data_IF_298520333897
#
_entry.id   IF_298520333897
#
_cell.length_a   1.000
_cell.length_b   1.000
_cell.length_c   1.000
_cell.angle_alpha   90.00
_cell.angle_beta   90.00
_cell.angle_gamma   90.00
#
_symmetry.space_group_name_H-M   'P 1'
#
loop_
_entity.id
_entity.type
_entity.pdbx_description
1 polymer ?
#
# COMPACT_ATOMS: atom_id res chain seq x y z
N UNK A 1 6.64 -0.11 -16.98
CA UNK A 1 5.71 -0.22 -15.41
C UNK A 1 5.06 -1.62 -15.08
N UNK A 2 6.10 -2.28 -14.00
CA UNK A 2 5.04 -3.44 -13.88
C UNK A 2 5.76 -4.44 -13.00
N UNK A 3 4.92 -5.44 -12.44
CA UNK A 3 4.62 -6.16 -11.33
C UNK A 3 5.18 -7.85 -11.98
N UNK A 4 6.48 -7.80 -11.62
CA UNK A 4 6.99 -9.30 -11.51
C UNK A 4 6.03 -10.58 -10.89
N UNK A 5 5.74 -11.51 -11.37
CA UNK A 5 5.03 -12.72 -9.91
C UNK A 5 5.88 -13.71 -10.55
N UNK A 6 5.83 -14.38 -8.90
CA UNK A 6 6.63 -15.61 -8.78
C UNK A 6 5.56 -16.78 -9.48
N UNK A 7 6.88 -17.35 -10.63
CA UNK A 7 5.56 -18.85 -11.24
C UNK A 7 5.34 -19.42 -10.42
N UNK A 8 4.57 -19.64 -9.34
CA UNK A 8 4.81 -21.01 -7.95
C UNK A 8 3.09 -21.46 -7.65
N UNK A 9 2.71 -21.94 -8.16
CA UNK A 9 1.67 -23.12 -7.38
C UNK A 9 1.46 -22.94 -6.08
N UNK A 10 0.77 -22.44 -5.49
CA UNK A 10 1.07 -22.55 -3.61
C UNK A 10 0.31 -23.71 -3.46
N UNK A 11 0.78 -24.40 -2.82
CA UNK A 11 -0.26 -25.85 -2.47
C UNK A 11 -0.86 -25.67 -1.35
N UNK A 12 0.05 -24.99 -0.28
CA UNK A 12 -0.55 -23.91 1.26
C UNK A 12 -1.77 -23.19 0.66
N UNK A 13 -2.10 -22.80 -0.29
CA UNK A 13 -3.34 -22.12 -0.95
C UNK A 13 -4.81 -22.68 -0.96
N UNK A 14 -4.23 -24.44 -1.51
CA UNK A 14 -5.28 -25.22 -1.50
C UNK A 14 -5.71 -25.93 -0.10
N UNK A 15 -7.33 -25.97 -0.15
CA UNK A 15 -7.99 -27.05 0.72
C UNK A 15 -7.43 -27.86 1.52
N UNK A 16 -7.00 -28.36 2.54
CA UNK A 16 -5.66 -29.47 3.40
C UNK A 16 -6.21 -30.60 2.87
N UNK A 17 -6.28 -31.19 3.85
CA UNK A 17 -6.21 -33.10 3.03
C UNK A 17 -7.15 -34.08 2.98
N UNK A 18 -8.45 -33.09 2.63
CA UNK A 18 -9.67 -33.35 2.19
C UNK A 18 -10.07 -32.00 1.40
N UNK A 19 -10.56 -32.50 -0.22
CA UNK A 19 -11.42 -31.70 -0.82
C UNK A 19 -12.25 -30.86 -0.32
N UNK A 20 -13.14 -31.09 0.69
CA UNK A 20 -13.84 -30.25 1.82
C UNK A 20 -13.50 -30.11 3.33
N UNK A 21 -12.57 -29.82 3.24
CA UNK A 21 -11.32 -28.94 4.39
C UNK A 21 -11.28 -27.56 4.27
N UNK A 22 -10.17 -27.20 4.88
CA UNK A 22 -10.13 -25.89 5.42
C UNK A 22 -9.01 -25.11 3.98
N UNK A 23 -9.32 -24.14 3.25
CA UNK A 23 -8.87 -23.89 2.28
C UNK A 23 -9.06 -23.58 0.80
N UNK A 24 -8.36 -22.89 -0.57
CA UNK A 24 -8.81 -22.74 -1.50
C UNK A 24 -9.05 -23.70 -2.81
N UNK A 25 -10.74 -24.32 -3.33
CA UNK A 25 -10.66 -25.07 -3.90
C UNK A 25 -9.95 -25.29 -5.13
N UNK A 26 -9.39 -24.00 -5.72
CA UNK A 26 -8.37 -24.31 -6.49
C UNK A 26 -6.97 -22.74 -6.21
N UNK A 27 -5.76 -22.89 -6.85
CA UNK A 27 -5.16 -21.85 -5.87
C UNK A 27 -5.38 -20.87 -7.11
N UNK A 28 -5.20 -19.62 -5.89
CA UNK A 28 -5.71 -18.26 -6.68
C UNK A 28 -4.38 -16.68 -6.02
N UNK A 29 -3.31 -17.21 -5.69
CA UNK A 29 -2.86 -15.90 -5.27
C UNK A 29 -1.79 -15.58 -6.23
N UNK A 30 -1.69 -14.58 -6.75
CA UNK A 30 -0.71 -14.12 -7.51
C UNK A 30 0.60 -13.36 -6.64
N UNK A 31 1.74 -14.29 -6.44
CA UNK A 31 2.61 -13.59 -5.40
C UNK A 31 3.42 -12.95 -6.42
N UNK A 32 3.59 -11.79 -5.88
CA UNK A 32 4.90 -10.94 -6.96
C UNK A 32 6.20 -11.33 -6.04
N UNK A 33 6.83 -11.08 -7.06
CA UNK A 33 8.77 -11.15 -6.36
C UNK A 33 9.04 -9.95 -5.92
N UNK A 34 9.51 -10.34 -4.20
CA UNK A 34 9.82 -9.20 -3.42
C UNK A 34 8.09 -9.34 -2.80
N UNK A 35 7.09 -10.59 -2.78
CA UNK A 35 5.95 -9.64 -2.08
C UNK A 35 5.37 -8.01 -2.11
N UNK A 36 4.86 -7.63 -0.84
CA UNK A 36 4.29 -6.20 -0.89
C UNK A 36 5.42 -5.27 -1.31
N UNK A 37 6.48 -4.83 -0.68
CA UNK A 37 7.91 -4.31 -1.25
C UNK A 37 7.87 -4.02 -2.54
N UNK A 38 7.73 -5.74 -3.95
CA UNK A 38 7.49 -5.79 -5.31
C UNK A 38 6.47 -5.24 -6.06
N UNK A 39 5.05 -5.37 -4.89
CA UNK A 39 4.09 -4.80 -5.61
C UNK A 39 3.89 -3.30 -5.64
N UNK A 40 4.48 -2.52 -4.46
CA UNK A 40 4.10 -1.45 -4.08
C UNK A 40 5.25 -0.27 -5.27
N UNK A 41 6.59 -1.41 -5.37
CA UNK A 41 7.22 -0.37 -5.71
C UNK A 41 7.74 0.40 -7.31
N UNK A 42 6.90 -0.45 -8.04
CA UNK A 42 6.98 0.06 -9.25
C UNK A 42 5.36 1.58 -9.07
N UNK A 43 4.95 1.58 -8.88
CA UNK A 43 3.80 2.63 -8.22
C UNK A 43 4.25 3.66 -7.47
N UNK A 44 5.35 3.30 -6.13
CA UNK A 44 6.27 4.47 -6.01
C UNK A 44 7.33 4.93 -6.64
N UNK A 45 7.48 4.23 -7.64
CA UNK A 45 8.40 4.94 -8.89
C UNK A 45 7.96 5.85 -9.64
N UNK A 46 6.80 5.27 -10.03
CA UNK A 46 5.74 6.27 -10.81
C UNK A 46 5.04 7.76 -10.30
N UNK A 47 5.03 7.69 -8.69
CA UNK A 47 4.48 9.03 -8.04
C UNK A 47 5.58 9.50 -7.90
N UNK A 48 6.80 9.56 -7.70
CA UNK A 48 8.28 9.80 -7.29
C UNK A 48 8.50 11.12 -8.63
N UNK A 49 8.14 10.07 -10.00
CA UNK A 49 8.62 10.51 -11.17
C UNK A 49 7.50 11.98 -11.81
N UNK A 50 6.31 11.43 -11.21
CA UNK A 50 5.42 12.49 -11.29
C UNK A 50 5.79 13.82 -10.36
N UNK A 51 6.29 13.56 -8.98
CA UNK A 51 6.25 14.73 -8.05
C UNK A 51 7.46 15.18 -8.82
N UNK A 52 8.72 15.15 -9.22
CA UNK A 52 9.60 15.76 -10.06
C UNK A 52 9.38 16.32 -11.43
N UNK A 53 8.08 15.39 -12.02
CA UNK A 53 7.41 16.91 -13.73
C UNK A 53 6.35 17.23 -12.49
N UNK A 54 6.26 17.78 -11.24
CA UNK A 54 5.52 18.69 -11.13
C UNK A 54 3.88 18.39 -10.91
N UNK A 55 3.74 16.97 -11.17
CA UNK A 55 1.73 16.76 -11.26
C UNK A 55 1.43 16.05 -10.23
N UNK A 56 2.40 15.88 -9.36
CA UNK A 56 1.63 15.04 -8.20
C UNK A 56 2.61 16.02 -7.00
N UNK A 57 1.65 16.27 -5.62
CA UNK A 57 2.73 16.50 -4.94
C UNK A 57 2.62 15.40 -3.82
N UNK A 58 3.83 14.63 -3.13
CA UNK A 58 4.12 13.65 -2.78
C UNK A 58 3.89 14.56 -0.84
N UNK A 59 3.47 14.69 0.07
CA UNK A 59 3.12 14.56 1.11
C UNK A 59 3.44 14.06 2.18
N UNK A 60 4.48 13.07 2.69
CA UNK A 60 4.61 12.40 3.60
C UNK A 60 4.86 13.35 5.05
N UNK A 61 4.61 12.42 5.88
CA UNK A 61 4.37 13.20 7.44
C UNK A 61 2.86 14.01 7.42
N UNK A 62 2.51 14.38 6.49
CA UNK A 62 1.22 14.67 6.36
C UNK A 62 -0.22 13.73 7.31
N UNK A 63 -1.04 13.99 8.35
CA UNK A 63 -1.91 12.76 8.93
C UNK A 63 -3.48 13.97 8.49
N UNK A 64 -3.95 13.51 7.94
CA UNK A 64 -5.41 13.79 7.72
C UNK A 64 -6.20 13.63 9.52
N UNK A 65 -6.65 14.55 10.08
CA UNK A 65 -7.57 14.20 11.15
C UNK A 65 -9.06 14.58 10.64
N UNK A 66 -9.46 15.62 9.71
CA UNK A 66 -10.69 16.24 9.41
C UNK A 66 -10.88 15.97 8.16
N UNK A 67 -11.92 15.87 7.80
CA UNK A 67 -12.73 15.27 6.12
C UNK A 67 -14.43 16.06 6.73
N UNK A 68 -14.16 17.66 5.94
CA UNK A 68 -15.41 18.36 6.04
C UNK A 68 -16.27 17.93 4.92
N UNK A 69 -17.61 17.58 4.75
CA UNK A 69 -18.43 17.01 3.94
C UNK A 69 -19.75 18.15 4.42
N UNK A 70 -20.01 18.64 2.79
CA UNK A 70 -21.08 19.66 3.34
C UNK A 70 -22.22 19.05 1.56
N UNK A 71 -23.82 19.17 2.00
CA UNK A 71 -24.54 18.55 0.73
C UNK A 71 -24.14 17.64 0.11
N UNK A 72 -23.68 16.33 0.98
CA UNK A 72 -22.71 14.93 0.31
C UNK A 72 -21.19 15.18 -0.49
N UNK A 73 -20.80 16.52 -0.52
CA UNK A 73 -19.84 16.66 -1.36
C UNK A 73 -18.52 16.86 -0.56
N UNK A 74 -17.28 16.18 0.16
CA UNK A 74 -16.05 16.66 0.05
C UNK A 74 -15.77 18.39 0.27
N UNK A 75 -15.81 19.02 0.83
CA UNK A 75 -15.60 20.50 0.82
C UNK A 75 -13.60 20.97 1.07
N UNK A 76 -13.47 20.21 2.07
CA UNK A 76 -12.38 20.49 3.06
C UNK A 76 -11.57 19.16 3.65
N UNK A 77 -10.29 19.53 3.18
CA UNK A 77 -9.58 18.00 4.34
C UNK A 77 -8.58 18.96 4.93
N UNK A 78 -8.59 18.53 6.24
CA UNK A 78 -7.57 18.90 7.33
C UNK A 78 -6.87 17.97 7.89
N UNK A 79 -5.56 18.37 8.76
CA UNK A 79 -4.56 17.67 9.58
C UNK A 79 -3.63 18.35 10.11
N UNK A 80 -2.60 17.49 10.59
CA UNK A 80 -1.35 18.00 11.22
C UNK A 80 -0.11 17.41 10.41
N UNK A 81 0.51 18.28 10.45
CA UNK A 81 2.31 18.13 9.88
C UNK A 81 3.54 17.80 10.84
N UNK A 82 3.44 16.36 10.49
CA UNK A 82 4.41 15.13 11.80
C UNK A 82 5.59 15.61 11.82
N UNK A 83 6.36 16.14 13.01
CA UNK A 83 7.95 16.77 12.86
C UNK A 83 8.83 15.28 11.47
N UNK A 84 9.79 15.63 10.98
CA UNK A 84 10.34 14.98 10.40
C UNK A 84 10.90 13.79 11.18
N UNK A 85 11.04 12.49 10.05
CA UNK A 85 11.45 11.58 11.13
C UNK A 85 12.45 10.35 9.98
N UNK A 86 13.24 10.38 10.46
CA UNK A 86 14.25 8.83 9.78
C UNK A 86 14.74 7.80 9.69
N UNK A 87 13.43 7.15 10.72
CA UNK A 87 13.86 6.00 10.84
C UNK A 87 13.08 5.27 9.82
N UNK A 88 13.66 4.03 9.49
CA UNK A 88 13.66 2.93 8.90
C UNK A 88 11.74 2.24 8.31
N UNK A 89 12.14 1.93 7.52
CA UNK A 89 10.73 1.08 6.45
C UNK A 89 10.16 0.31 7.55
N UNK A 90 8.89 0.76 8.34
CA UNK A 90 8.00 -0.84 9.22
C UNK A 90 8.79 -0.60 10.59
N UNK A 91 9.60 1.00 11.28
CA UNK A 91 9.72 1.43 12.16
C UNK A 91 9.01 1.94 12.64
N UNK A 92 8.30 2.19 14.10
CA UNK A 92 7.52 3.54 14.88
C UNK A 92 8.74 5.06 14.30
N UNK A 93 7.71 5.64 13.33
CA UNK A 93 7.82 7.26 14.06
C UNK A 93 7.43 8.00 14.74
N UNK A 94 7.83 9.32 15.01
CA UNK A 94 7.06 9.97 15.76
C UNK A 94 5.96 10.22 15.64
N UNK A 95 5.38 10.61 16.87
CA UNK A 95 3.68 10.99 16.02
C UNK A 95 3.14 12.53 16.67
N UNK A 96 4.52 13.67 17.18
CA UNK A 96 4.47 14.99 17.41
C UNK A 96 4.36 15.51 15.90
N UNK A 97 3.43 16.62 16.26
CA UNK A 97 3.19 17.86 15.46
C UNK A 97 4.23 18.98 15.43
#
# INVERSE_FOLDING_TARGET
MGIKLTPILGWAERGGSSASGHGNSVPRFHITWGTGPGLVEPFTNYVLQQEQAGRVSYLPRHQVTAIDIEDNQVRHISGNILEESDVERGAPSSRKV
#
